data_IF_487532856076
#
_entry.id   IF_487532856076
#
_cell.length_a   1.000
_cell.length_b   1.000
_cell.length_c   1.000
_cell.angle_alpha   90.00
_cell.angle_beta   90.00
_cell.angle_gamma   90.00
#
_symmetry.space_group_name_H-M   'P 1'
#
loop_
_entity.id
_entity.type
_entity.pdbx_description
1 polymer ?
#
# COMPACT_ATOMS: atom_id res chain seq x y z
N UNK A 1 -9.08 -7.93 27.31
CA UNK A 1 -8.97 -7.46 26.19
C UNK A 1 -7.72 -6.47 26.40
N UNK A 2 -7.55 -5.73 27.22
CA UNK A 2 -5.82 -4.98 27.48
C UNK A 2 -4.77 -5.97 26.61
N UNK A 3 -4.70 -7.23 26.43
CA UNK A 3 -3.30 -7.84 26.10
C UNK A 3 -3.63 -8.21 24.65
N UNK A 4 -4.80 -8.64 24.28
CA UNK A 4 -4.58 -8.59 22.60
C UNK A 4 -4.30 -7.34 21.94
N UNK A 5 -4.63 -5.85 22.51
CA UNK A 5 -4.55 -4.92 21.56
C UNK A 5 -3.14 -4.25 21.71
N UNK A 6 -2.63 -4.46 23.33
CA UNK A 6 -0.62 -4.19 23.21
C UNK A 6 -0.16 -4.96 21.87
N UNK A 7 -0.65 -6.86 21.81
CA UNK A 7 0.05 -7.62 20.74
C UNK A 7 -0.38 -7.00 19.69
N UNK A 8 -1.56 -6.32 19.03
CA UNK A 8 -1.69 -5.35 18.17
C UNK A 8 -1.00 -4.43 17.52
N UNK A 9 -0.68 -3.77 18.18
CA UNK A 9 0.16 -2.46 18.76
C UNK A 9 1.56 -2.83 18.35
N UNK A 10 2.47 -3.76 19.05
CA UNK A 10 3.57 -4.27 18.90
C UNK A 10 3.64 -4.75 16.96
N UNK A 11 2.82 -5.69 16.64
CA UNK A 11 2.43 -5.85 15.28
C UNK A 11 2.21 -4.65 14.51
N UNK A 12 1.89 -3.85 14.96
CA UNK A 12 1.42 -2.87 13.51
C UNK A 12 3.02 -2.10 13.94
N UNK A 13 3.35 -1.85 15.01
CA UNK A 13 4.85 -1.24 14.74
C UNK A 13 5.84 -2.10 14.30
N UNK A 14 6.18 -3.50 14.59
CA UNK A 14 6.85 -3.65 13.56
C UNK A 14 6.53 -3.95 11.86
N UNK A 15 5.50 -3.85 11.51
CA UNK A 15 5.42 -4.23 10.33
C UNK A 15 5.14 -2.83 9.82
N UNK A 16 5.34 -1.50 10.50
CA UNK A 16 5.52 -0.36 9.87
C UNK A 16 7.01 -0.21 9.74
N UNK A 17 7.77 -0.41 11.13
CA UNK A 17 8.75 -0.71 10.52
C UNK A 17 10.03 -1.70 9.29
N UNK A 18 9.46 -2.67 9.37
CA UNK A 18 9.22 -3.82 7.86
C UNK A 18 8.80 -3.08 7.05
N UNK A 19 7.84 -2.48 6.37
CA UNK A 19 7.64 -1.55 5.35
C UNK A 19 8.41 -0.66 4.74
N UNK A 20 9.07 0.37 5.71
CA UNK A 20 10.01 1.22 5.81
C UNK A 20 11.22 0.77 4.78
N UNK A 21 11.73 -0.44 5.96
CA UNK A 21 12.84 -0.69 5.91
C UNK A 21 13.12 -1.39 4.32
N UNK A 22 12.03 -2.13 3.87
CA UNK A 22 11.99 -2.80 2.51
C UNK A 22 11.84 -1.45 1.30
N UNK A 23 11.12 -0.58 1.64
CA UNK A 23 11.14 0.67 0.93
C UNK A 23 9.40 -0.05 0.38
N UNK A 24 8.95 -0.16 0.76
CA UNK A 24 7.12 -0.83 0.21
C UNK A 24 6.76 0.38 -0.72
N UNK A 25 6.88 0.57 -1.82
CA UNK A 25 6.03 1.49 -2.86
C UNK A 25 5.73 1.40 -4.05
N UNK A 26 4.41 1.28 -4.38
CA UNK A 26 4.08 0.40 -5.77
C UNK A 26 4.25 1.25 -6.56
N UNK A 27 4.73 2.57 -6.33
CA UNK A 27 5.37 3.72 -7.90
C UNK A 27 6.90 3.26 -8.21
N UNK A 28 7.60 3.20 -6.51
CA UNK A 28 8.90 2.29 -6.79
C UNK A 28 9.19 1.17 -7.63
N UNK A 29 8.66 -0.22 -7.00
CA UNK A 29 8.36 -0.83 -7.24
C UNK A 29 8.28 -1.26 -9.24
N UNK A 30 6.80 -0.61 -9.40
CA UNK A 30 6.70 -0.84 -10.81
C UNK A 30 8.27 0.02 -11.91
N UNK A 31 8.47 1.32 -11.07
CA UNK A 31 9.53 1.86 -11.53
C UNK A 31 10.67 1.70 -11.96
N UNK A 32 11.56 0.51 -10.80
CA UNK A 32 12.14 -0.62 -10.61
C UNK A 32 12.28 -1.59 -12.37
N UNK A 33 10.96 -2.71 -12.12
CA UNK A 33 10.51 -3.02 -12.54
C UNK A 33 10.97 -2.60 -14.42
N UNK A 34 10.61 -1.26 -14.80
CA UNK A 34 10.16 -0.96 -16.35
C UNK A 34 12.48 -1.08 -16.13
N UNK A 35 13.17 -0.68 -15.37
CA UNK A 35 14.32 -0.79 -15.43
C UNK A 35 14.79 -1.91 -15.31
N UNK A 36 14.09 -3.17 -15.46
CA UNK A 36 14.94 -4.63 -15.11
C UNK A 36 15.23 -4.80 -13.88
N UNK A 37 14.84 -4.15 -12.76
CA UNK A 37 14.77 -4.97 -11.24
C UNK A 37 14.22 -4.71 -10.79
N UNK A 38 13.96 -6.17 -10.36
CA UNK A 38 12.69 -6.67 -9.89
C UNK A 38 12.47 -7.22 -8.44
N UNK A 39 13.69 -6.68 -7.66
CA UNK A 39 13.91 -6.95 -6.35
C UNK A 39 12.58 -6.26 -5.37
N UNK A 40 12.08 -5.21 -5.76
CA UNK A 40 10.96 -4.47 -4.83
C UNK A 40 9.79 -5.50 -5.21
N UNK A 41 9.61 -6.04 -6.68
CA UNK A 41 8.07 -6.96 -7.08
C UNK A 41 8.55 -7.78 -6.59
N UNK A 42 9.62 -8.56 -6.17
CA UNK A 42 9.66 -10.21 -5.53
C UNK A 42 9.57 -9.40 -3.70
N UNK A 43 9.60 -8.32 -3.53
CA UNK A 43 9.37 -8.13 -2.06
C UNK A 43 7.54 -7.97 -1.86
N UNK A 44 7.31 -7.73 -3.11
CA UNK A 44 5.86 -7.17 -2.89
C UNK A 44 5.37 -8.27 -2.95
N UNK A 45 5.60 -9.35 -4.00
CA UNK A 45 4.77 -10.70 -4.03
C UNK A 45 4.64 -11.45 -2.80
N UNK A 46 6.16 -11.58 -2.61
CA UNK A 46 5.99 -12.39 -1.08
C UNK A 46 5.56 -12.05 0.26
N UNK A 47 5.35 -10.43 0.16
CA UNK A 47 4.52 -10.15 1.35
C UNK A 47 2.71 -10.28 0.81
N UNK A 48 2.15 -10.36 0.30
CA UNK A 48 0.89 -10.53 -0.32
C UNK A 48 0.64 -11.87 -0.85
N UNK A 49 1.07 -13.08 -0.95
CA UNK A 49 1.99 -14.39 -0.82
C UNK A 49 1.46 -14.75 0.62
N UNK A 50 2.13 -13.73 1.83
CA UNK A 50 2.20 -14.69 3.09
C UNK A 50 0.50 -14.32 3.73
N UNK A 51 0.59 -13.29 3.16
CA UNK A 51 -0.75 -12.50 4.06
C UNK A 51 -1.80 -13.42 3.45
N UNK A 52 -1.92 -13.71 2.32
CA UNK A 52 -2.71 -15.13 1.57
C UNK A 52 -2.36 -16.39 1.91
N UNK A 53 -1.40 -16.72 2.06
CA UNK A 53 -1.30 -18.06 3.23
C UNK A 53 -1.67 -18.02 4.66
N UNK A 54 -1.44 -17.00 5.36
CA UNK A 54 -2.01 -16.92 6.64
C UNK A 54 -3.59 -16.89 6.61
N UNK A 55 -4.00 -15.91 5.73
CA UNK A 55 -5.62 -16.46 5.55
C UNK A 55 -6.19 -17.61 5.31
N UNK A 56 -5.62 -18.33 4.77
CA UNK A 56 -5.95 -20.12 4.17
C UNK A 56 -5.55 -20.43 5.37
N UNK A 57 -4.55 -20.66 5.92
CA UNK A 57 -4.15 -21.72 7.25
C UNK A 57 -5.26 -21.15 8.23
N UNK A 58 -5.35 -20.06 8.29
CA UNK A 58 -6.30 -19.67 9.50
C UNK A 58 -7.66 -20.51 9.44
N UNK A 59 -8.78 -20.42 8.14
CA UNK A 59 -9.40 -20.93 8.19
C UNK A 59 -10.23 -19.14 7.57
N UNK A 60 -10.38 -18.24 7.90
CA UNK A 60 -10.13 -16.80 7.85
C UNK A 60 -10.94 -16.67 6.46
N UNK A 61 -10.87 -17.20 5.44
CA UNK A 61 -11.48 -16.85 3.99
C UNK A 61 -12.53 -16.79 3.77
N UNK A 62 -13.32 -18.10 4.34
CA UNK A 62 -14.79 -18.04 4.73
C UNK A 62 -15.66 -17.64 5.37
N UNK A 63 -15.18 -16.66 6.23
CA UNK A 63 -15.76 -16.06 7.15
C UNK A 63 -15.79 -14.24 6.74
N UNK A 64 -15.33 -13.43 6.11
CA UNK A 64 -15.14 -12.33 5.50
C UNK A 64 -16.10 -12.10 4.51
N UNK A 65 -17.34 -10.98 4.74
CA UNK A 65 -18.01 -10.14 3.45
C UNK A 65 -16.69 -9.76 2.92
N UNK A 66 -16.30 -10.10 1.76
CA UNK A 66 -15.77 -9.21 0.78
C UNK A 66 -16.92 -8.13 -0.01
N UNK A 67 -16.59 -6.69 0.54
CA UNK A 67 -17.13 -5.43 0.13
C UNK A 67 -17.10 -5.38 -1.39
N UNK A 68 -18.05 -6.16 -2.02
CA UNK A 68 -18.19 -5.87 -3.71
C UNK A 68 -18.56 -4.69 -3.97
N UNK A 69 -18.21 -3.91 -5.03
CA UNK A 69 -18.21 -2.83 -5.85
C UNK A 69 -19.11 -2.97 -7.22
N UNK A 70 -19.95 -2.92 -7.53
CA UNK A 70 -21.09 -3.07 -8.47
C UNK A 70 -20.54 -3.10 -10.20
N UNK A 71 -19.33 -1.65 -9.91
CA UNK A 71 -19.30 -1.06 -11.09
C UNK A 71 -17.43 -1.31 -11.95
N UNK A 72 -17.19 -2.12 -12.34
CA UNK A 72 -15.83 -2.78 -12.70
C UNK A 72 -15.23 -1.43 -13.71
N UNK A 73 -15.97 -1.04 -14.35
CA UNK A 73 -15.48 0.31 -14.85
C UNK A 73 -15.16 1.63 -14.03
N UNK A 74 -15.77 1.64 -13.26
CA UNK A 74 -15.72 2.73 -11.64
C UNK A 74 -14.12 2.39 -10.98
N UNK A 75 -14.10 1.45 -10.68
CA UNK A 75 -12.72 1.00 -10.17
C UNK A 75 -11.66 0.63 -11.44
N UNK A 76 -11.25 0.35 -12.45
CA UNK A 76 -10.37 0.58 -13.56
C UNK A 76 -10.13 2.24 -13.78
N UNK A 77 -11.29 2.62 -13.60
CA UNK A 77 -10.91 4.30 -14.04
C UNK A 77 -10.61 4.94 -12.59
N UNK A 78 -10.83 4.39 -11.82
CA UNK A 78 -10.22 5.30 -10.62
C UNK A 78 -9.01 4.47 -10.15
N UNK A 79 -8.22 3.41 -10.34
CA UNK A 79 -6.76 2.61 -10.32
C UNK A 79 -6.59 2.97 -11.43
N UNK A 80 -6.48 3.46 -12.52
CA UNK A 80 -5.86 4.18 -13.38
C UNK A 80 -5.55 5.63 -12.97
N UNK A 81 -6.36 6.47 -12.83
CA UNK A 81 -6.22 8.17 -12.16
C UNK A 81 -5.31 8.05 -11.13
N UNK A 82 -5.83 6.69 -9.78
CA UNK A 82 -4.82 6.97 -8.78
C UNK A 82 -2.69 6.80 -9.15
N UNK A 83 -2.85 5.26 -10.47
CA UNK A 83 -1.81 5.55 -10.57
C UNK A 83 -0.85 5.93 -11.63
N UNK A 84 -2.05 7.35 -12.27
CA UNK A 84 -0.97 8.00 -13.25
C UNK A 84 -0.18 9.59 -11.96
N UNK A 85 -1.26 9.60 -11.04
CA UNK A 85 -1.55 10.84 -9.44
C UNK A 85 0.07 10.34 -9.08
N UNK A 86 -0.14 9.12 -8.58
CA UNK A 86 1.25 8.54 -7.93
C UNK A 86 2.28 8.33 -8.34
N UNK A 87 2.45 8.39 -9.91
CA UNK A 87 3.90 8.05 -10.16
C UNK A 87 4.16 10.14 -10.38
N UNK A 88 3.30 10.82 -10.98
CA UNK A 88 3.59 12.49 -10.72
C UNK A 88 3.91 12.91 -9.31
N UNK A 89 3.38 12.36 -8.58
CA UNK A 89 3.63 12.77 -6.99
C UNK A 89 5.09 12.02 -6.23
N UNK A 90 6.08 10.89 -6.95
CA UNK A 90 6.95 10.11 -6.86
C UNK A 90 6.54 9.64 -5.69
N UNK A 91 5.45 9.07 -5.50
CA UNK A 91 4.91 8.02 -3.96
C UNK A 91 3.31 7.63 -3.86
N UNK A 92 3.05 6.50 -3.59
CA UNK A 92 1.97 6.16 -3.49
C UNK A 92 1.75 6.46 -2.17
N UNK A 93 -0.02 6.23 -1.26
CA UNK A 93 0.04 6.31 0.01
C UNK A 93 0.99 5.94 0.84
N UNK A 94 1.44 4.69 0.63
CA UNK A 94 2.05 4.04 1.73
C UNK A 94 4.02 4.18 1.69
N UNK A 95 4.05 4.92 0.33
CA UNK A 95 5.53 5.83 -0.11
C UNK A 95 5.76 6.75 -0.07
N UNK A 96 4.66 7.68 0.40
CA UNK A 96 4.34 9.45 0.62
C UNK A 96 4.58 9.03 2.11
N UNK A 97 4.65 8.36 2.71
CA UNK A 97 3.98 8.06 4.03
C UNK A 97 5.34 7.66 4.71
N UNK A 98 6.47 6.56 4.12
CA UNK A 98 7.35 6.17 4.10
C UNK A 98 8.59 7.64 3.74
N UNK A 99 8.35 8.28 2.83
CA UNK A 99 8.94 9.53 2.61
C UNK A 99 9.05 10.55 3.96
N UNK A 100 7.69 11.48 4.33
CA UNK A 100 7.15 11.77 5.07
C UNK A 100 8.04 11.44 6.44
N UNK A 101 8.18 10.01 7.30
CA UNK A 101 8.62 9.70 8.14
C UNK A 101 9.91 9.49 8.36
N UNK A 102 10.60 9.87 6.71
CA UNK A 102 11.91 10.00 6.55
C UNK A 102 12.21 11.16 6.69
N UNK A 103 11.43 12.42 6.86
CA UNK A 103 12.11 13.65 7.04
C UNK A 103 11.78 14.40 5.80
N UNK A 104 10.96 13.91 5.16
CA UNK A 104 10.73 14.88 3.41
C UNK A 104 8.94 15.73 3.47
N UNK A 105 9.43 16.49 4.19
CA UNK A 105 8.23 16.79 4.60
C UNK A 105 7.51 17.42 3.43
N UNK A 106 7.97 17.25 2.00
CA UNK A 106 7.05 18.02 0.88
C UNK A 106 5.87 16.60 0.44
N UNK A 107 5.77 15.69 1.13
CA UNK A 107 4.99 14.73 1.46
C UNK A 107 3.44 15.47 2.28
N UNK A 108 3.98 16.36 3.25
CA UNK A 108 2.77 17.13 3.88
C UNK A 108 1.77 17.85 2.88
N UNK A 109 2.40 18.30 1.69
CA UNK A 109 1.79 19.05 0.50
C UNK A 109 0.34 17.90 -0.09
N UNK A 110 1.52 16.57 -0.44
CA UNK A 110 0.52 15.32 -0.79
C UNK A 110 -1.12 14.80 0.15
N UNK A 111 0.04 14.97 1.49
CA UNK A 111 -1.60 14.39 2.53
C UNK A 111 -2.91 15.71 2.50
N UNK A 112 -2.11 17.15 2.31
CA UNK A 112 -2.89 18.48 2.56
C UNK A 112 -4.12 17.77 1.29
N UNK A 113 -3.92 17.24 -0.04
CA UNK A 113 -4.20 17.19 -0.89
C UNK A 113 -5.59 16.09 -0.82
N UNK A 114 -4.77 14.74 0.01
CA UNK A 114 -5.56 13.62 0.72
C UNK A 114 -6.60 14.43 1.29
N UNK A 115 -6.25 14.64 1.95
CA UNK A 115 -7.15 15.51 3.41
C UNK A 115 -8.52 16.18 2.01
N UNK A 116 -8.05 17.22 1.42
CA UNK A 116 -8.64 17.76 -0.07
C UNK A 116 -9.77 16.85 -0.81
N UNK A 117 -9.28 16.05 -1.35
CA UNK A 117 -9.61 15.13 -1.94
C UNK A 117 -10.95 14.34 -1.62
N UNK A 118 -10.47 13.73 -0.39
CA UNK A 118 -11.39 12.83 0.58
C UNK A 118 -12.58 13.34 0.95
N UNK A 119 -12.56 14.73 1.13
CA UNK A 119 -13.35 15.84 2.12
C UNK A 119 -14.65 15.92 0.48
N UNK A 120 -14.31 16.51 -0.85
CA UNK A 120 -14.72 16.61 -1.78
C UNK A 120 -15.81 15.34 -2.77
N UNK A 121 -15.02 14.13 -2.46
CA UNK A 121 -15.93 13.12 -2.44
C UNK A 121 -16.93 12.57 -1.97
N UNK A 122 -16.33 12.80 -0.94
CA UNK A 122 -17.18 11.91 0.29
C UNK A 122 -16.68 10.71 0.54
N UNK A 123 -16.41 9.68 1.18
CA UNK A 123 -16.36 8.40 1.74
C UNK A 123 -16.72 7.53 0.68
N UNK A 124 -15.92 6.32 0.30
CA UNK A 124 -16.96 5.11 -0.93
C UNK A 124 -17.94 4.73 -0.41
N UNK A 125 -18.65 4.70 -0.75
CA UNK A 125 -20.35 4.00 -0.71
C UNK A 125 -20.12 2.07 -1.10
N UNK A 126 -19.77 1.68 0.67
CA UNK A 126 -20.02 0.20 0.41
C UNK A 126 -21.33 -0.18 -0.19
N UNK A 127 -21.21 -1.54 -1.51
CA UNK A 127 -22.53 -2.40 -1.64
C UNK A 127 -22.27 -3.39 -0.96
N UNK A 128 -23.49 -4.62 -1.36
CA UNK A 128 -22.87 -5.61 -0.64
C UNK A 128 -22.33 -6.59 -0.95
N UNK A 129 -21.93 -6.97 0.92
CA UNK A 129 -20.89 -7.73 0.53
C UNK A 129 -21.06 -9.13 -0.07
N UNK A 130 -19.75 -9.76 -1.32
CA UNK A 130 -19.87 -11.50 -1.32
C UNK A 130 -19.11 -12.12 -0.28
N UNK A 131 -19.41 -12.83 -0.16
CA UNK A 131 -18.90 -14.38 0.98
C UNK A 131 -17.23 -14.32 0.12
N UNK A 132 -16.68 -14.24 0.64
CA UNK A 132 -15.10 -14.82 0.00
C UNK A 132 -15.52 -16.48 0.02
N UNK A 133 -14.49 -17.00 -1.04
CA UNK A 133 -14.55 -18.64 -0.61
C UNK A 133 -13.08 -19.21 -1.28
N UNK A 134 -12.83 -19.82 -0.67
CA UNK A 134 -11.38 -20.38 -0.01
C UNK A 134 -10.47 -20.75 -1.45
N UNK A 135 -11.31 -21.24 -2.69
CA UNK A 135 -11.02 -21.53 -3.93
C UNK A 135 -10.55 -20.27 -4.44
N UNK A 136 -11.21 -18.79 -4.30
CA UNK A 136 -10.35 -17.68 -5.23
C UNK A 136 -9.57 -17.27 -4.44
N UNK A 137 -9.50 -17.38 -2.59
CA UNK A 137 -7.95 -17.27 -2.44
C UNK A 137 -7.05 -17.81 -2.89
N UNK A 138 -7.27 -19.54 -2.74
CA UNK A 138 -6.44 -20.22 -3.28
C UNK A 138 -5.12 -20.09 -5.15
N UNK A 139 -6.69 -19.62 -5.75
CA UNK A 139 -6.30 -19.23 -7.40
C UNK A 139 -5.31 -17.67 -6.94
N UNK A 140 -5.35 -16.53 -5.92
CA UNK A 140 -4.81 -16.03 -5.51
C UNK A 140 -3.70 -15.73 -4.99
N UNK A 141 -3.50 -17.38 -4.62
CA UNK A 141 -2.28 -17.54 -3.72
C UNK A 141 -1.00 -17.92 -4.94
N UNK A 142 -1.55 -19.03 -5.79
CA UNK A 142 -1.33 -19.70 -7.01
C UNK A 142 -1.06 -18.54 -7.75
N UNK A 143 -1.35 -17.80 -8.49
CA UNK A 143 -1.29 -16.60 -10.01
C UNK A 143 -0.15 -15.17 -7.94
N UNK A 144 0.07 -15.44 -7.49
CA UNK A 144 0.85 -14.30 -6.81
C UNK A 144 2.50 -15.16 -6.76
N UNK A 145 2.16 -16.61 -6.34
CA UNK A 145 3.52 -17.33 -5.83
C UNK A 145 3.56 -17.74 -7.74
N UNK A 146 3.45 -17.85 -8.65
CA UNK A 146 3.70 -18.66 -9.95
C UNK A 146 4.73 -17.29 -10.26
N UNK A 147 4.62 -16.10 -10.63
CA UNK A 147 5.27 -14.91 -10.86
C UNK A 147 6.96 -14.61 -10.10
N UNK A 148 6.60 -15.14 -9.01
CA UNK A 148 7.67 -14.95 -7.38
C UNK A 148 8.34 -16.18 -7.66
N UNK A 149 8.08 -17.32 -7.93
CA UNK A 149 9.14 -18.41 -8.42
C UNK A 149 9.79 -17.81 -9.88
N UNK A 150 9.15 -17.79 -11.06
CA UNK A 150 9.77 -17.71 -12.12
C UNK A 150 10.28 -16.53 -12.50
N UNK A 151 10.08 -15.19 -11.16
CA UNK A 151 11.43 -14.27 -10.87
C UNK A 151 12.39 -14.78 -10.12
N UNK A 152 12.20 -15.68 -9.18
CA UNK A 152 13.58 -16.13 -8.29
C UNK A 152 14.75 -16.63 -9.39
N UNK A 153 13.87 -17.56 -9.87
CA UNK A 153 14.09 -18.84 -11.07
C UNK A 153 15.20 -17.61 -11.87
N UNK A 154 14.57 -16.75 -12.77
CA UNK A 154 15.26 -15.85 -13.25
C UNK A 154 16.58 -15.04 -13.10
N UNK A 155 16.31 -14.92 -11.79
CA UNK A 155 17.48 -14.05 -10.68
C UNK A 155 18.42 -15.34 -10.37
N UNK A 156 18.15 -16.72 -10.28
CA UNK A 156 19.24 -16.87 -10.14
C UNK A 156 20.14 -17.51 -11.19
N UNK A 157 19.28 -17.71 -12.73
CA UNK A 157 20.30 -17.45 -13.63
C UNK A 157 21.32 -16.31 -14.11
N UNK A 158 20.66 -15.31 -13.62
CA UNK A 158 21.43 -14.01 -14.01
C UNK A 158 22.57 -13.35 -12.87
N UNK A 159 22.57 -14.00 -11.54
CA UNK A 159 22.87 -13.60 -10.77
C UNK A 159 24.79 -14.33 -10.77
N UNK A 160 25.27 -14.91 -11.43
CA UNK A 160 26.24 -15.33 -11.89
C UNK A 160 27.33 -13.76 -12.37
N UNK A 161 26.16 -12.97 -12.85
CA UNK A 161 26.87 -11.92 -14.22
C UNK A 161 26.62 -10.53 -13.48
N UNK A 162 25.53 -10.31 -12.49
CA UNK A 162 25.74 -9.27 -11.93
C UNK A 162 25.97 -9.31 -10.10
N UNK A 163 27.24 -8.84 -9.52
CA UNK A 163 27.30 -8.76 -8.07
C UNK A 163 26.78 -7.86 -7.43
N UNK A 164 26.38 -6.63 -8.32
CA UNK A 164 25.85 -5.39 -7.80
C UNK A 164 24.03 -5.12 -7.51
N UNK A 165 23.02 -6.38 -7.98
CA UNK A 165 22.01 -5.98 -7.96
C UNK A 165 21.64 -6.19 -6.81
N UNK A 166 20.76 -5.19 -6.68
CA UNK A 166 19.87 -4.90 -4.99
C UNK A 166 19.09 -6.25 -4.59
N UNK A 167 19.80 -7.05 -3.41
CA UNK A 167 19.13 -8.29 -2.97
C UNK A 167 17.91 -7.97 -2.35
N UNK A 168 17.02 -8.98 -2.37
CA UNK A 168 15.83 -9.06 -1.57
C UNK A 168 15.95 -8.99 0.13
N UNK A 169 15.48 -8.60 0.44
CA UNK A 169 15.97 -8.67 1.85
C UNK A 169 13.69 -9.42 2.20
N UNK A 170 13.87 -11.09 1.59
CA UNK A 170 13.22 -11.85 1.94
C UNK A 170 12.78 -12.16 3.40
N UNK A 171 13.59 -11.74 4.18
CA UNK A 171 13.45 -12.24 5.57
C UNK A 171 12.18 -10.91 5.66
N UNK A 172 12.56 -9.60 6.06
CA UNK A 172 12.32 -8.73 6.55
C UNK A 172 10.55 -8.89 5.83
N UNK A 173 10.39 -9.16 4.48
CA UNK A 173 9.37 -9.82 3.77
C UNK A 173 8.45 -10.03 3.92
N UNK A 174 8.93 -11.54 4.50
CA UNK A 174 8.25 -12.74 4.87
C UNK A 174 7.82 -12.13 6.39
N UNK A 175 8.14 -11.96 7.40
CA UNK A 175 7.87 -11.79 8.57
C UNK A 175 6.75 -10.34 8.76
N UNK A 176 7.00 -9.17 7.29
CA UNK A 176 6.06 -8.38 7.35
C UNK A 176 4.86 -8.55 6.98
N UNK A 177 4.82 -9.54 5.94
CA UNK A 177 3.55 -10.79 5.18
C UNK A 177 2.60 -11.03 6.17
N UNK A 178 3.55 -12.02 7.02
CA UNK A 178 2.91 -12.69 8.30
C UNK A 178 2.41 -11.48 9.40
N UNK A 179 2.58 -11.22 9.73
CA UNK A 179 2.02 -9.76 10.82
C UNK A 179 1.07 -9.55 10.24
N UNK A 180 1.04 -9.05 8.95
CA UNK A 180 0.28 -7.99 7.82
C UNK A 180 -1.00 -9.38 7.72
N UNK A 181 -0.82 -10.33 7.49
CA UNK A 181 -1.79 -11.38 7.37
C UNK A 181 -2.47 -12.11 8.89
N UNK A 182 -1.78 -11.97 9.81
CA UNK A 182 -1.65 -12.23 11.24
C UNK A 182 -2.97 -10.72 12.04
N UNK A 183 -3.12 -9.74 11.60
CA UNK A 183 -3.32 -8.53 11.54
C UNK A 183 -5.02 -8.49 10.79
N UNK A 184 -4.91 -8.99 9.42
CA UNK A 184 -5.79 -9.34 8.95
C UNK A 184 -7.20 -9.84 9.59
N UNK A 185 -7.33 -9.97 10.47
CA UNK A 185 -8.29 -10.93 10.97
C UNK A 185 -9.60 -10.15 11.58
N UNK A 186 -10.60 -11.01 12.03
CA UNK A 186 -12.08 -10.27 12.20
C UNK A 186 -11.91 -9.50 13.59
N UNK A 187 -10.64 -10.39 14.56
CA UNK A 187 -10.39 -9.58 15.91
C UNK A 187 -9.59 -8.27 15.89
N UNK A 188 -9.12 -8.05 15.08
CA UNK A 188 -8.18 -6.41 15.43
C UNK A 188 -9.14 -5.66 14.27
N UNK A 189 -10.07 -6.00 13.41
CA UNK A 189 -10.55 -5.02 13.08
C UNK A 189 -9.98 -4.00 12.15
N UNK A 190 -8.33 -4.52 11.87
CA UNK A 190 -7.55 -3.70 10.86
C UNK A 190 -7.53 -3.50 9.71
N UNK A 191 -7.76 -1.85 9.36
CA UNK A 191 -8.03 -1.79 7.96
C UNK A 191 -6.78 -1.02 7.51
N UNK A 192 -5.95 -1.72 6.38
CA UNK A 192 -4.72 -0.66 6.11
C UNK A 192 -4.69 0.45 5.45
N UNK A 193 -6.04 0.84 4.99
CA UNK A 193 -6.39 2.26 4.77
C UNK A 193 -6.30 3.31 5.39
N UNK A 194 -6.11 2.85 6.88
CA UNK A 194 -6.11 3.73 8.43
C UNK A 194 -4.98 4.66 8.35
N UNK A 195 -3.66 4.45 7.52
CA UNK A 195 -2.61 4.85 7.58
C UNK A 195 -2.84 6.00 6.79
N UNK A 196 -3.50 5.79 5.52
CA UNK A 196 -4.38 7.35 4.34
C UNK A 196 -5.23 7.95 5.54
N UNK A 197 -6.04 7.32 6.04
CA UNK A 197 -7.47 8.00 6.47
C UNK A 197 -7.11 8.96 8.13
N UNK A 198 -5.89 7.84 8.63
CA UNK A 198 -5.22 8.71 9.70
C UNK A 198 -4.55 9.98 9.41
N UNK A 199 -3.82 10.16 8.38
CA UNK A 199 -3.34 11.08 7.87
C UNK A 199 -4.03 12.00 7.19
N UNK A 200 -5.38 11.40 6.52
CA UNK A 200 -6.28 12.36 5.70
C UNK A 200 -7.62 13.43 6.55
N UNK A 201 -7.46 12.32 7.86
CA UNK A 201 -8.69 12.87 8.51
C UNK A 201 -8.28 13.36 10.31
N UNK A 202 -7.71 14.25 10.64
CA UNK A 202 -6.87 14.26 11.48
C UNK A 202 -7.93 14.56 12.90
N UNK A 203 -9.18 15.29 12.20
CA UNK A 203 -10.04 15.66 13.44
C UNK A 203 -10.98 14.22 13.58
N UNK A 204 -11.08 12.98 12.91
CA UNK A 204 -11.95 11.99 12.78
C UNK A 204 -10.68 10.91 13.92
N UNK A 205 -9.42 11.18 13.96
CA UNK A 205 -8.65 10.65 15.24
C UNK A 205 -9.25 11.68 16.62
N UNK A 206 -9.26 12.06 16.29
CA UNK A 206 -9.62 12.68 17.68
C UNK A 206 -11.52 12.75 18.24
N UNK A 207 -12.17 12.51 17.20
CA UNK A 207 -13.72 11.64 17.50
C UNK A 207 -13.49 9.98 17.65
N UNK A 208 -12.62 9.43 17.18
CA UNK A 208 -12.73 8.11 17.61
C UNK A 208 -11.86 7.71 18.60
N UNK A 209 -10.74 8.82 19.04
CA UNK A 209 -10.37 8.33 20.80
C UNK A 209 -11.27 8.87 21.58
N UNK A 210 -12.08 9.49 21.35
CA UNK A 210 -13.34 9.97 22.30
C UNK A 210 -14.06 8.91 21.99
N UNK A 211 -14.47 8.24 20.82
CA UNK A 211 -15.44 7.13 20.72
C UNK A 211 -14.96 6.30 21.22
N UNK A 212 -13.71 5.75 21.84
CA UNK A 212 -13.16 4.38 22.02
C UNK A 212 -12.64 3.77 20.64
N UNK A 213 -12.66 4.03 19.56
CA UNK A 213 -12.36 3.43 18.27
C UNK A 213 -10.76 3.49 17.97
N UNK A 214 -10.32 2.35 18.63
CA UNK A 214 -8.93 1.87 18.55
C UNK A 214 -8.40 2.01 17.13
N UNK A 215 -9.03 2.19 16.07
CA UNK A 215 -8.94 2.03 14.65
C UNK A 215 -7.48 2.68 14.47
N UNK A 216 -7.52 4.30 14.95
CA UNK A 216 -6.94 5.13 14.25
C UNK A 216 -5.49 4.95 14.99
N UNK A 217 -5.42 4.38 16.30
CA UNK A 217 -4.55 4.07 16.78
C UNK A 217 -3.46 3.19 16.25
N UNK A 218 -3.66 2.47 15.43
CA UNK A 218 -3.38 1.00 14.55
C UNK A 218 -2.49 1.74 13.52
N UNK A 219 -2.85 2.77 13.15
CA UNK A 219 -2.63 3.82 11.57
C UNK A 219 -1.10 4.44 12.48
N UNK A 220 -1.55 5.07 13.07
CA UNK A 220 -0.43 6.16 14.00
C UNK A 220 0.88 5.31 14.13
N UNK A 221 0.68 3.35 15.07
CA UNK A 221 1.62 3.12 15.48
C UNK A 221 2.92 2.31 14.18
N UNK A 222 1.47 2.16 12.98
CA UNK A 222 2.68 2.01 11.39
C UNK A 222 3.30 2.79 11.32
N UNK A 223 2.96 4.09 11.35
CA UNK A 223 3.78 5.73 11.01
C UNK A 223 4.78 5.39 11.93
N UNK A 224 4.41 5.29 13.56
CA UNK A 224 5.64 5.07 14.72
C UNK A 224 6.99 4.35 13.96
N UNK A 225 6.25 3.62 13.52
CA UNK A 225 7.34 2.08 13.30
C UNK A 225 8.19 2.65 12.33
N UNK A 226 7.20 3.15 10.65
CA UNK A 226 8.19 4.04 9.90
C UNK A 226 9.07 4.81 10.30
N UNK A 227 8.78 5.78 11.16
CA UNK A 227 9.81 6.61 11.70
C UNK A 227 11.15 6.03 12.34
N UNK A 228 10.59 5.04 13.21
CA UNK A 228 11.56 4.42 13.76
C UNK A 228 12.47 3.58 12.96
N UNK A 229 12.27 3.19 11.94
CA UNK A 229 13.33 2.73 11.18
C UNK A 229 13.67 3.47 10.21
N UNK A 230 13.40 5.05 9.91
CA UNK A 230 14.33 5.67 9.38
C UNK A 230 15.24 6.51 10.46
N UNK A 231 15.07 6.74 11.60
CA UNK A 231 16.29 6.83 12.46
C UNK A 231 17.03 5.87 12.55
N UNK A 232 17.49 4.33 12.78
CA UNK A 232 17.56 3.09 12.69
C UNK A 232 18.30 2.96 11.74
N UNK A 233 18.23 3.13 10.67
CA UNK A 233 18.73 3.07 9.67
C UNK A 233 19.22 4.46 9.00
N UNK A 234 19.46 5.85 9.95
CA UNK A 234 19.87 6.49 9.99
C UNK A 234 20.28 7.41 8.25
N UNK A 235 18.62 7.11 7.62
CA UNK A 235 17.76 7.75 6.32
C UNK A 235 17.36 8.86 6.85
N UNK A 236 16.71 9.61 7.89
CA UNK A 236 15.99 10.41 8.45
C UNK A 236 16.58 11.85 7.79
N UNK A 237 16.39 12.71 6.93
CA UNK A 237 16.78 13.94 6.38
C UNK A 237 15.98 14.95 6.48
N UNK A 238 15.37 16.23 6.52
CA UNK A 238 15.23 16.99 6.56
C UNK A 238 14.99 17.71 5.32
N UNK A 239 13.78 17.65 4.72
CA UNK A 239 13.52 18.43 3.44
C UNK A 239 12.75 19.35 3.47
N UNK A 240 12.66 20.24 3.67
CA UNK A 240 11.38 21.37 3.49
C UNK A 240 10.99 21.14 2.31
N UNK A 241 10.02 21.47 2.20
CA UNK A 241 8.62 21.98 1.04
C UNK A 241 9.06 23.46 0.27
N UNK A 242 9.01 23.52 -1.04
CA UNK A 242 9.31 24.87 -1.46
C UNK A 242 7.72 24.37 -2.32
N UNK A 243 8.07 26.22 -3.19
CA UNK A 243 7.10 26.47 -3.98
C UNK A 243 6.88 25.48 -4.99
N UNK A 244 8.12 25.06 -5.46
CA UNK A 244 8.01 24.42 -6.69
C UNK A 244 7.08 22.87 -6.50
N UNK A 245 7.11 22.29 -4.84
CA UNK A 245 6.44 21.23 -4.70
C UNK A 245 4.37 21.25 -4.61
N UNK A 246 4.19 22.40 -4.90
CA UNK A 246 2.82 22.50 -5.06
C UNK A 246 1.78 22.14 -6.02
N UNK A 247 2.41 21.77 -7.28
CA UNK A 247 1.75 20.68 -7.86
C UNK A 247 1.33 19.23 -7.32
N UNK A 248 1.66 19.34 -5.87
CA UNK A 248 1.82 18.10 -5.20
C UNK A 248 0.63 17.84 -4.51
N UNK A 249 -0.25 19.02 -4.25
CA UNK A 249 -1.45 19.13 -3.50
C UNK A 249 -2.46 18.54 -4.70
N UNK A 250 -2.18 19.15 -5.90
CA UNK A 250 -3.06 18.49 -6.91
C UNK A 250 -3.24 17.06 -7.20
N UNK A 251 -2.25 16.84 -7.19
CA UNK A 251 -1.31 14.98 -7.51
C UNK A 251 -1.78 14.64 -6.32
N UNK A 252 -2.24 14.97 -5.00
CA UNK A 252 -2.48 14.06 -3.78
C UNK A 252 -4.27 14.35 -4.19
N UNK A 253 -5.34 15.50 -4.29
CA UNK A 253 -6.39 15.73 -4.64
C UNK A 253 -6.64 14.05 -5.28
N UNK A 254 -6.21 14.50 -6.63
CA UNK A 254 -6.32 13.45 -7.83
C UNK A 254 -5.70 12.03 -7.19
N UNK A 255 -5.05 11.56 -6.60
CA UNK A 255 -4.94 10.41 -5.98
C UNK A 255 -5.94 9.68 -4.92
N UNK A 256 -6.62 10.63 -4.14
CA UNK A 256 -7.80 10.61 -3.10
C UNK A 256 -8.90 10.30 -4.35
N UNK A 257 -9.05 11.16 -5.24
CA UNK A 257 -10.22 10.76 -6.00
C UNK A 257 -10.29 9.23 -6.91
N UNK A 258 -9.16 9.23 -7.18
CA UNK A 258 -8.56 7.60 -7.84
C UNK A 258 -9.01 6.53 -6.21
N UNK A 259 -8.86 7.27 -5.71
CA UNK A 259 -8.98 5.81 -4.47
C UNK A 259 -10.15 5.69 -4.02
N UNK A 260 -10.90 7.07 -3.94
CA UNK A 260 -12.55 6.84 -3.70
C UNK A 260 -13.18 5.92 -4.55
N UNK A 261 -12.70 6.15 -6.34
CA UNK A 261 -13.17 5.45 -7.40
C UNK A 261 -12.78 4.16 -7.61
N UNK A 262 -12.13 4.11 -6.84
CA UNK A 262 -11.26 2.29 -7.00
C UNK A 262 -11.68 1.74 -5.64
N UNK A 263 -12.66 2.91 -4.47
CA UNK A 263 -12.50 1.81 -3.46
C UNK A 263 -11.66 1.25 -2.83
N UNK A 264 -10.47 2.25 -2.60
CA UNK A 264 -9.52 1.60 -1.79
C UNK A 264 -8.52 2.44 -2.57
N UNK A 265 -6.92 2.80 -1.67
CA UNK A 265 -5.89 3.14 -2.04
C UNK A 265 -5.23 1.79 -2.63
N UNK A 266 -3.55 1.61 -2.87
CA UNK A 266 -2.91 0.69 -3.07
C UNK A 266 -2.33 0.07 -1.73
N UNK A 267 -2.39 0.87 -0.78
CA UNK A 267 -2.65 -0.23 0.69
C UNK A 267 -3.53 -1.13 1.05
N UNK A 268 -4.97 -0.59 0.65
CA UNK A 268 -6.39 -1.38 1.30
C UNK A 268 -6.07 -2.45 -0.63
N UNK A 269 -5.48 -1.82 -1.72
CA UNK A 269 -5.93 -3.27 -2.73
C UNK A 269 -4.63 -4.41 -2.58
N UNK A 270 -3.41 -3.75 -2.16
CA UNK A 270 -2.71 -4.93 -2.08
C UNK A 270 -2.41 -5.47 -0.83
N UNK A 271 -2.77 -4.93 0.27
CA UNK A 271 -2.54 -5.72 1.12
C UNK A 271 -3.78 -6.13 1.98
N UNK A 272 -4.67 -6.15 1.47
CA UNK A 272 -6.04 -6.68 2.14
C UNK A 272 -6.81 -7.32 0.84
N UNK A 273 -7.39 -6.85 -0.34
CA UNK A 273 -8.45 -6.70 -1.06
C UNK A 273 -7.67 -7.94 -2.21
N UNK A 274 -6.40 -7.75 -2.71
CA UNK A 274 -5.99 -9.14 -3.61
C UNK A 274 -5.36 -10.52 -2.74
N UNK A 275 -5.04 -9.84 -1.49
CA UNK A 275 -4.93 -10.69 -1.03
C UNK A 275 -6.18 -11.84 -0.34
N UNK A 276 -7.08 -11.26 -0.20
CA UNK A 276 -8.21 -12.03 0.13
C UNK A 276 -9.04 -12.65 -1.04
N UNK A 277 -8.27 -12.34 -2.25
CA UNK A 277 -9.11 -13.36 -3.51
C UNK A 277 -10.15 -11.97 -4.09
N UNK A 278 -10.42 -10.79 -3.40
CA UNK A 278 -11.55 -10.10 -3.89
C UNK A 278 -11.20 -9.69 -5.49
N UNK A 279 -12.55 -9.61 -6.19
CA UNK A 279 -12.12 -9.30 -7.40
C UNK A 279 -12.18 -7.58 -7.68
N UNK A 280 -12.41 -6.81 -6.50
CA UNK A 280 -11.46 -5.38 -6.58
C UNK A 280 -10.21 -5.39 -6.95
N UNK A 281 -9.44 -6.20 -5.71
CA UNK A 281 -8.18 -6.16 -5.76
C UNK A 281 -7.34 -6.73 -7.11
N UNK A 282 -8.10 -7.74 -7.98
CA UNK A 282 -7.96 -8.25 -8.83
C UNK A 282 -7.98 -7.37 -10.45
N UNK A 283 -9.00 -6.09 -10.07
CA UNK A 283 -9.22 -5.29 -11.11
C UNK A 283 -8.77 -4.02 -10.50
N UNK A 284 -8.40 -3.36 -9.29
CA UNK A 284 -7.61 -2.17 -9.44
C UNK A 284 -6.16 -2.21 -9.23
N UNK A 285 -5.34 -3.46 -8.81
CA UNK A 285 -3.90 -3.43 -8.74
C UNK A 285 -3.36 -3.25 -10.36
N UNK A 286 -3.71 -4.09 -10.93
CA UNK A 286 -3.59 -4.10 -13.05
C UNK A 286 -3.71 -2.61 -13.12
N UNK A 287 -4.93 -2.17 -12.92
CA UNK A 287 -5.26 -0.65 -12.99
C UNK A 287 -4.16 0.81 -12.86
N UNK A 288 -3.84 0.09 -11.47
CA UNK A 288 -3.10 1.26 -10.94
C UNK A 288 -1.62 1.08 -11.30
N UNK A 289 -0.86 -0.38 -11.53
CA UNK A 289 0.14 -0.46 -12.54
C UNK A 289 -0.26 0.06 -13.65
N UNK A 290 -0.71 -0.28 -14.62
CA UNK A 290 -1.02 0.58 -15.76
C UNK A 290 -1.17 2.00 -16.11
N UNK A 291 -1.37 2.74 -14.66
CA UNK A 291 -1.90 3.78 -13.95
C UNK A 291 -0.48 4.72 -14.32
N UNK A 292 0.39 4.06 -13.41
CA UNK A 292 1.52 4.35 -13.26
C UNK A 292 2.86 4.56 -14.29
N UNK A 293 2.53 3.03 -15.10
CA UNK A 293 3.11 3.46 -16.12
C UNK A 293 2.80 4.52 -17.16
N UNK A 294 1.36 4.47 -17.60
CA UNK A 294 1.11 5.94 -18.32
C UNK A 294 1.38 7.08 -17.39
N UNK A 295 1.92 7.19 -16.51
CA UNK A 295 2.14 8.16 -15.77
C UNK A 295 3.53 8.70 -15.92
N UNK A 296 4.36 7.61 -15.80
CA UNK A 296 5.71 7.58 -16.24
C UNK A 296 5.85 8.42 -17.84
N UNK A 297 5.15 7.84 -18.76
CA UNK A 297 5.53 7.86 -19.90
C UNK A 297 4.89 8.90 -20.34
N UNK A 298 4.09 9.65 -19.72
CA UNK A 298 3.51 11.02 -20.01
C UNK A 298 4.19 11.87 -19.73
N UNK A 299 4.75 12.11 -18.46
CA UNK A 299 6.16 12.59 -17.89
C UNK A 299 7.28 12.71 -18.89
N UNK A 300 7.73 11.34 -19.35
CA UNK A 300 8.58 11.57 -20.20
C UNK A 300 8.43 12.03 -21.55
N UNK A 301 7.35 11.98 -22.54
CA UNK A 301 6.80 13.00 -23.58
C UNK A 301 6.81 14.16 -23.24
N UNK A 302 6.13 14.98 -22.12
CA UNK A 302 6.26 16.34 -22.00
C UNK A 302 7.08 16.73 -21.51
N UNK A 303 8.45 16.24 -21.03
CA UNK A 303 9.66 16.79 -21.00
C UNK A 303 9.39 17.13 -19.61
N UNK A 304 9.34 16.65 -18.96
CA UNK A 304 8.35 17.16 -17.67
C UNK A 304 10.16 16.19 -16.81
N UNK A 305 10.56 17.50 -16.55
CA UNK A 305 11.85 16.61 -16.18
C UNK A 305 11.89 16.85 -14.20
N UNK A 306 11.54 15.46 -14.35
CA UNK A 306 11.12 14.78 -12.67
C UNK A 306 12.93 15.47 -11.47
N UNK A 307 12.71 16.32 -11.41
CA UNK A 307 13.74 16.85 -10.62
C UNK A 307 13.31 16.28 -8.86
#
# INVERSE_FOLDING_TARGET
MVLPAVVALLLLFASGLLLSRIRFCMVGTVGQALRGEWADTQATLIICSMITGVLLLAGLAEHRPLEQYGAPLRVLAGGLLFGVTAAWNKGCFVGTSIQLMGGDLRGLISVAGWILGFRLLGSPMALPALPSSDGRVLITLVVLVLPLLLLLWRNRMRSSARPDAQRVDWRSSILCGVMLGVLDNDLWKWDPSAVARALSQPMALVQAWQQGQGHVVFGLMLLVGMFADALIQRRWRWVAPDWRDLPRLGYGVAMAMGAVLAMGGNDSQLLRYLPNGSPQGWLAVPAMVGGIIAGFRIAEALNLKQR
#
